data_IF_186557416915
#
_entry.id   IF_186557416915
#
_cell.length_a   1.000
_cell.length_b   1.000
_cell.length_c   1.000
_cell.angle_alpha   90.00
_cell.angle_beta   90.00
_cell.angle_gamma   90.00
#
_symmetry.space_group_name_H-M   'P 1'
#
loop_
_entity.id
_entity.type
_entity.pdbx_description
1 polymer ?
#
# COMPACT_ATOMS: atom_id res chain seq x y z
N UNK A 1 12.56 -0.86 6.25
CA UNK A 1 12.63 -1.86 5.19
C UNK A 1 11.37 -2.67 5.40
N UNK A 2 10.99 -3.33 6.89
CA UNK A 2 9.89 -3.70 7.44
C UNK A 2 8.83 -3.50 6.59
N UNK A 3 8.38 -2.09 6.93
CA UNK A 3 6.80 -2.05 6.00
C UNK A 3 6.85 -2.61 4.27
N UNK A 4 7.94 -2.75 3.22
CA UNK A 4 8.25 -3.04 2.10
C UNK A 4 7.65 -4.83 2.23
N UNK A 5 8.42 -5.32 3.21
CA UNK A 5 8.07 -6.94 3.49
C UNK A 5 6.47 -7.24 3.84
N UNK A 6 6.03 -6.09 4.85
CA UNK A 6 4.89 -6.92 5.15
C UNK A 6 3.46 -6.57 4.16
N UNK A 7 4.02 -5.80 2.81
CA UNK A 7 3.48 -5.44 1.64
C UNK A 7 3.58 -6.21 0.52
N UNK A 8 5.05 -7.67 0.65
CA UNK A 8 6.01 -8.02 -0.40
C UNK A 8 5.12 -9.52 0.28
N UNK A 9 3.84 -10.20 -0.01
CA UNK A 9 3.52 -11.50 0.45
C UNK A 9 4.72 -12.51 -0.20
N UNK A 10 4.71 -12.38 -1.24
CA UNK A 10 5.23 -13.78 -1.99
C UNK A 10 7.12 -13.69 -1.86
N UNK A 11 7.52 -12.48 -1.23
CA UNK A 11 9.04 -12.09 -1.37
C UNK A 11 10.06 -11.37 -3.03
N UNK A 12 8.96 -11.61 -3.85
CA UNK A 12 9.47 -11.05 -5.45
C UNK A 12 10.31 -9.77 -5.05
N UNK A 13 10.36 -8.98 -4.40
CA UNK A 13 11.01 -7.49 -3.98
C UNK A 13 9.90 -6.80 -4.73
N UNK A 14 8.78 -7.18 -5.19
CA UNK A 14 7.99 -6.26 -6.11
C UNK A 14 6.19 -6.63 -5.48
N UNK A 15 5.83 -5.45 -4.82
CA UNK A 15 4.30 -5.52 -4.49
C UNK A 15 3.20 -5.04 -5.44
N UNK A 16 2.43 -6.29 -5.87
CA UNK A 16 1.71 -6.48 -7.08
C UNK A 16 0.49 -5.77 -6.55
N UNK A 17 -0.57 -4.73 -6.98
CA UNK A 17 -1.47 -4.51 -7.11
C UNK A 17 -2.44 -5.60 -6.06
N UNK A 18 -2.27 -6.49 -6.40
CA UNK A 18 -3.40 -7.96 -5.42
C UNK A 18 -3.18 -7.57 -3.98
N UNK A 19 -1.44 -8.17 -3.64
CA UNK A 19 -0.72 -8.40 -2.52
C UNK A 19 -0.83 -7.01 -1.63
N UNK A 20 -1.01 -5.83 -2.48
CA UNK A 20 -0.97 -4.50 -1.75
C UNK A 20 -3.03 -4.17 -1.35
N UNK A 21 -3.60 -4.65 -2.02
CA UNK A 21 -5.35 -4.94 -1.50
C UNK A 21 -5.26 -5.71 -0.58
N UNK A 22 -4.52 -7.31 -0.93
CA UNK A 22 -4.62 -8.21 0.27
C UNK A 22 -4.22 -7.38 1.85
N UNK A 23 -2.94 -7.20 1.59
CA UNK A 23 -2.04 -6.56 2.75
C UNK A 23 -3.25 -4.96 3.74
N UNK A 24 -3.46 -4.17 3.07
CA UNK A 24 -4.32 -3.40 3.09
C UNK A 24 -5.99 -3.45 3.74
N UNK A 25 -6.53 -4.44 3.08
CA UNK A 25 -8.08 -4.93 3.99
C UNK A 25 -7.54 -5.48 4.81
N UNK A 26 -6.45 -6.24 5.17
CA UNK A 26 -6.40 -6.90 6.39
C UNK A 26 -6.12 -6.03 7.50
N UNK A 27 -5.06 -5.06 7.11
CA UNK A 27 -4.82 -3.72 8.20
C UNK A 27 -5.90 -2.98 8.29
N UNK A 28 -7.14 -3.02 7.75
CA UNK A 28 -8.34 -2.13 8.02
C UNK A 28 -9.20 -3.08 8.66
N UNK A 29 -9.28 -4.73 8.51
CA UNK A 29 -9.98 -5.42 9.28
C UNK A 29 -9.35 -5.40 11.20
N UNK A 30 -8.03 -5.86 11.01
CA UNK A 30 -6.93 -5.59 12.09
C UNK A 30 -7.61 -4.43 12.76
N UNK A 31 -7.34 -2.79 12.04
CA UNK A 31 -7.47 -2.06 12.82
C UNK A 31 -9.28 -1.52 13.39
N UNK A 32 -9.78 -2.21 13.07
CA UNK A 32 -11.37 -2.27 13.27
C UNK A 32 -11.91 -0.83 13.48
N UNK A 33 -11.44 -0.41 11.96
CA UNK A 33 -11.68 0.40 10.94
C UNK A 33 -13.43 0.39 10.56
N UNK A 34 -14.43 0.72 10.63
CA UNK A 34 -15.61 -0.10 10.45
C UNK A 34 -15.90 0.34 8.69
N UNK A 35 -15.78 -1.06 7.92
CA UNK A 35 -16.29 -0.02 6.45
C UNK A 35 -17.67 0.47 6.24
N UNK A 36 -18.42 1.30 7.00
CA UNK A 36 -19.70 1.76 7.36
C UNK A 36 -19.20 3.40 6.42
N UNK A 37 -18.24 3.68 6.16
CA UNK A 37 -18.08 5.48 6.07
C UNK A 37 -17.85 5.85 4.60
N UNK A 38 -18.01 4.84 3.61
CA UNK A 38 -17.83 5.12 2.30
C UNK A 38 -16.30 5.30 1.58
N UNK A 39 -15.14 4.76 2.55
CA UNK A 39 -13.96 5.15 2.15
C UNK A 39 -13.00 3.41 1.82
N UNK A 40 -13.89 3.21 0.77
CA UNK A 40 -13.49 1.68 0.00
C UNK A 40 -11.81 1.60 0.22
N UNK A 41 -11.39 0.41 0.97
CA UNK A 41 -9.80 0.53 1.12
C UNK A 41 -9.08 0.14 -0.03
N UNK A 42 -9.87 -0.84 -0.94
CA UNK A 42 -9.42 -1.18 -2.31
C UNK A 42 -9.33 0.07 -3.23
N UNK A 43 -10.15 1.46 -3.29
CA UNK A 43 -10.38 2.68 -3.82
C UNK A 43 -8.90 3.52 -3.68
N UNK A 44 -8.70 3.57 -2.19
CA UNK A 44 -7.00 4.50 -1.78
C UNK A 44 -5.97 3.77 -2.30
N UNK A 45 -6.02 2.51 -1.73
CA UNK A 45 -5.06 1.08 -2.66
C UNK A 45 -5.21 1.68 -4.23
N UNK A 46 -5.87 1.30 -4.97
CA UNK A 46 -6.18 2.11 -6.25
C UNK A 46 -5.17 3.31 -6.64
N UNK A 47 -5.82 4.46 -6.02
CA UNK A 47 -5.12 5.70 -5.63
C UNK A 47 -3.51 6.07 -5.75
N UNK A 48 -3.34 4.93 -4.34
CA UNK A 48 -1.89 5.39 -3.79
C UNK A 48 -1.14 4.71 -5.05
N UNK A 49 -1.68 2.98 -5.27
CA UNK A 49 -0.80 2.30 -6.29
C UNK A 49 -0.29 3.12 -7.49
N UNK A 50 -1.32 3.55 -8.37
CA UNK A 50 -1.43 4.52 -9.71
C UNK A 50 -0.11 5.51 -9.16
N UNK A 51 -0.41 6.30 -7.88
CA UNK A 51 0.72 7.46 -7.91
C UNK A 51 2.48 6.44 -7.48
N UNK A 52 2.04 5.81 -7.04
CA UNK A 52 3.25 5.42 -6.40
C UNK A 52 4.33 4.29 -7.93
N UNK A 53 3.40 3.78 -8.57
CA UNK A 53 3.37 2.97 -9.94
C UNK A 53 3.47 4.21 -11.05
N UNK A 54 4.97 4.80 -10.98
CA UNK A 54 5.64 5.39 -12.13
C UNK A 54 5.70 5.01 -13.51
N UNK A 55 5.93 3.81 -13.58
CA UNK A 55 5.98 2.94 -15.06
C UNK A 55 4.44 2.39 -15.48
N UNK A 56 3.68 2.40 -14.59
CA UNK A 56 2.32 1.59 -14.58
C UNK A 56 2.68 0.34 -15.60
N UNK A 57 3.77 -0.17 -14.97
CA UNK A 57 4.00 -2.11 -14.52
C UNK A 57 3.19 -3.11 -13.91
N UNK A 58 2.22 -2.32 -13.18
CA UNK A 58 0.95 -2.80 -12.15
C UNK A 58 1.77 -3.35 -11.00
N UNK A 59 3.65 -2.89 -11.09
CA UNK A 59 4.41 -3.57 -9.50
C UNK A 59 4.89 -2.84 -9.34
N UNK A 60 4.79 -2.10 -7.61
CA UNK A 60 5.91 -1.29 -7.19
C UNK A 60 6.79 -2.00 -6.81
N UNK A 61 7.85 -1.38 -7.43
CA UNK A 61 9.35 -1.96 -6.78
C UNK A 61 9.67 -0.98 -5.44
N UNK A 62 11.09 -1.62 -4.53
CA UNK A 62 11.40 -0.99 -3.59
C UNK A 62 11.56 1.13 -3.80
N UNK A 63 12.56 1.18 -5.11
CA UNK A 63 12.48 2.61 -5.33
C UNK A 63 11.57 3.67 -5.45
N UNK A 64 10.46 2.78 -6.36
CA UNK A 64 9.20 3.45 -6.03
C UNK A 64 8.44 3.61 -5.31
N UNK A 65 8.55 2.43 -4.47
CA UNK A 65 7.83 2.46 -2.77
C UNK A 65 8.42 3.81 -2.08
N UNK A 66 10.14 4.25 -2.41
CA UNK A 66 10.24 4.77 -1.58
C UNK A 66 10.76 6.34 -1.98
N UNK A 67 10.11 6.74 -3.10
CA UNK A 67 9.94 7.90 -4.21
C UNK A 67 8.79 8.04 -3.91
N UNK A 68 7.42 7.17 -3.73
CA UNK A 68 6.26 7.44 -3.86
C UNK A 68 5.84 7.62 -2.00
N UNK A 69 6.58 7.00 -1.37
CA UNK A 69 6.45 7.41 0.13
C UNK A 69 6.73 8.89 0.57
N UNK A 70 7.92 9.41 0.38
CA UNK A 70 8.58 10.56 0.42
C UNK A 70 7.99 11.35 -0.74
N UNK A 71 6.90 11.20 -2.03
CA UNK A 71 6.06 12.27 -2.45
C UNK A 71 5.15 12.63 -2.06
N UNK A 72 4.26 11.94 -1.05
CA UNK A 72 2.95 11.61 -0.61
C UNK A 72 2.98 10.61 0.73
N UNK A 73 2.26 12.10 2.19
CA UNK A 73 2.29 11.59 3.08
C UNK A 73 1.34 10.31 3.21
N UNK A 74 0.24 10.76 2.85
CA UNK A 74 -0.66 9.65 2.99
C UNK A 74 -0.30 8.42 2.36
N UNK A 75 0.46 7.80 1.87
CA UNK A 75 1.83 6.62 1.43
C UNK A 75 1.99 6.14 2.56
N UNK A 76 2.75 7.12 3.45
CA UNK A 76 3.69 7.26 4.10
C UNK A 76 2.86 6.80 5.41
N UNK A 77 1.72 6.91 5.78
CA UNK A 77 0.31 6.81 7.33
C UNK A 77 0.30 6.21 7.25
N UNK A 78 -0.25 4.85 5.80
CA UNK A 78 -0.47 3.97 5.03
C UNK A 78 0.64 2.10 5.45
N UNK A 79 1.90 2.57 5.17
CA UNK A 79 2.71 1.45 4.87
C UNK A 79 3.23 2.13 6.24
N UNK A 80 3.42 2.71 6.93
CA UNK A 80 4.28 2.93 8.23
C UNK A 80 3.20 3.60 9.63
N UNK A 81 2.65 2.35 10.00
CA UNK A 81 1.46 2.68 11.06
C UNK A 81 2.88 3.28 11.84
N UNK A 82 2.38 4.22 12.82
CA UNK A 82 3.10 5.22 13.28
C UNK A 82 2.55 4.48 15.02
N UNK A 83 3.39 3.98 15.61
CA UNK A 83 3.32 3.85 17.13
C UNK A 83 3.24 4.83 17.98
#
# INVERSE_FOLDING_TARGET
EWAFTMYDINGDQRISKHEMSCVVESMFDLLGKDRKGGNDPRRHVDEIFSQIDSNHDNYVSKDEFLSGCKADEKIRTILAPQY
#
